data_IF_302877020685
#
_entry.id   IF_302877020685
#
_cell.length_a   1.000
_cell.length_b   1.000
_cell.length_c   1.000
_cell.angle_alpha   90.00
_cell.angle_beta   90.00
_cell.angle_gamma   90.00
#
_symmetry.space_group_name_H-M   'P 1'
#
loop_
_entity.id
_entity.type
_entity.pdbx_description
1 polymer ?
#
# COMPACT_ATOMS: atom_id res chain seq x y z
N UNK A 1 34.16 -0.36 -74.70
CA UNK A 1 33.05 -0.35 -74.39
C UNK A 1 32.47 -1.65 -73.22
N UNK A 2 32.31 -0.47 -72.12
CA UNK A 2 32.20 -1.31 -70.87
C UNK A 2 30.47 -0.41 -69.88
N UNK A 3 29.16 -1.34 -70.28
CA UNK A 3 27.94 -1.11 -70.04
C UNK A 3 28.01 -0.82 -68.64
N UNK A 4 28.19 -0.15 -67.55
CA UNK A 4 27.59 -0.26 -66.54
C UNK A 4 26.62 -0.61 -65.88
N UNK A 5 25.65 -1.63 -65.83
CA UNK A 5 24.33 -1.90 -64.83
C UNK A 5 24.44 -1.00 -63.73
N UNK A 6 23.72 0.03 -63.19
CA UNK A 6 23.26 0.46 -62.59
C UNK A 6 21.95 -0.16 -61.75
N UNK A 7 22.40 -0.62 -60.62
CA UNK A 7 21.49 -1.72 -59.62
C UNK A 7 20.43 -0.08 -59.04
N UNK A 8 19.90 0.14 -59.32
CA UNK A 8 18.19 1.10 -58.64
C UNK A 8 18.08 0.31 -57.90
N UNK A 9 18.70 1.19 -56.65
CA UNK A 9 18.44 0.62 -55.15
C UNK A 9 17.11 0.64 -55.22
N UNK A 10 15.96 0.18 -54.62
CA UNK A 10 14.05 0.32 -54.54
C UNK A 10 14.29 0.58 -53.48
N UNK A 11 14.29 2.29 -52.95
CA UNK A 11 13.95 2.60 -51.45
C UNK A 11 12.60 2.15 -51.47
N UNK A 12 12.12 1.31 -50.91
CA UNK A 12 10.72 0.62 -50.35
C UNK A 12 10.24 1.64 -49.21
N UNK A 13 9.07 2.29 -49.18
CA UNK A 13 8.22 3.94 -48.21
C UNK A 13 7.65 2.42 -47.51
N UNK A 14 7.39 2.86 -46.46
CA UNK A 14 6.24 1.91 -45.43
C UNK A 14 4.92 2.16 -46.12
N UNK A 15 4.28 1.10 -46.33
CA UNK A 15 3.06 1.21 -46.98
C UNK A 15 2.08 1.45 -45.74
N UNK A 16 0.88 2.37 -46.47
CA UNK A 16 -0.22 2.75 -46.16
C UNK A 16 -1.08 1.47 -44.84
N UNK A 17 -1.36 0.51 -45.52
CA UNK A 17 -1.35 -0.56 -44.46
C UNK A 17 -0.59 -1.20 -43.32
N UNK A 18 0.67 -1.09 -43.62
CA UNK A 18 1.92 -1.28 -42.31
C UNK A 18 1.91 0.28 -41.27
N UNK A 19 1.33 1.33 -41.92
CA UNK A 19 1.11 2.38 -40.61
C UNK A 19 -0.05 1.87 -39.81
N UNK A 20 -0.96 1.68 -40.62
CA UNK A 20 -2.54 1.33 -39.68
C UNK A 20 -2.66 -0.10 -38.79
N UNK A 21 -1.52 -0.52 -39.07
CA UNK A 21 -1.61 -1.79 -38.33
C UNK A 21 -0.63 -1.73 -37.02
N UNK A 22 0.70 -0.73 -37.34
CA UNK A 22 1.51 -0.39 -36.52
C UNK A 22 1.01 0.42 -35.71
N UNK A 23 -0.22 1.88 -35.74
CA UNK A 23 -1.15 2.30 -35.08
C UNK A 23 -2.12 1.73 -33.86
N UNK A 24 -2.61 0.67 -35.23
CA UNK A 24 -3.22 -0.78 -34.20
C UNK A 24 -2.72 -0.99 -32.86
N UNK A 25 -1.53 -1.61 -33.15
CA UNK A 25 -0.29 -2.80 -32.56
C UNK A 25 -0.53 -0.93 -31.14
N UNK A 26 0.17 -0.21 -31.77
CA UNK A 26 0.57 0.90 -30.24
C UNK A 26 -0.59 1.43 -29.36
N UNK A 27 -1.58 1.52 -30.24
CA UNK A 27 -2.54 1.92 -29.37
C UNK A 27 -3.19 0.68 -28.41
N UNK A 28 -3.46 -0.48 -28.61
CA UNK A 28 -3.63 -1.53 -27.56
C UNK A 28 -2.66 -1.64 -26.74
N UNK A 29 -1.18 -1.61 -26.89
CA UNK A 29 -0.17 -1.78 -26.39
C UNK A 29 -0.45 -0.37 -24.73
N UNK A 30 -0.96 1.02 -25.71
CA UNK A 30 -0.71 2.00 -24.46
C UNK A 30 -2.10 2.08 -23.74
N UNK A 31 -3.26 0.91 -23.69
CA UNK A 31 -4.57 0.83 -22.92
C UNK A 31 -3.99 -0.06 -22.25
N UNK A 32 -2.78 -1.20 -22.03
CA UNK A 32 -2.62 -2.09 -21.56
C UNK A 32 -1.40 -1.40 -20.33
N UNK A 33 -0.63 -0.52 -20.84
CA UNK A 33 0.38 0.65 -20.00
C UNK A 33 -0.48 1.35 -19.09
N UNK A 34 -1.44 1.94 -19.66
CA UNK A 34 -2.68 2.65 -18.50
C UNK A 34 -3.39 2.12 -17.88
N UNK A 35 -3.34 -0.08 -17.59
CA UNK A 35 -4.03 -0.22 -16.89
C UNK A 35 -3.44 -0.87 -15.85
N UNK A 36 -2.02 -1.18 -16.19
CA UNK A 36 -0.83 -1.34 -15.18
C UNK A 36 -0.36 -0.38 -14.82
N UNK A 37 -0.50 1.03 -14.70
CA UNK A 37 0.17 2.23 -14.43
C UNK A 37 -1.49 2.37 -12.93
N UNK A 38 -2.43 2.13 -13.40
CA UNK A 38 -3.82 2.11 -12.42
C UNK A 38 -3.52 1.28 -11.62
N UNK A 39 -3.44 0.12 -11.85
CA UNK A 39 -3.12 -0.85 -10.85
C UNK A 39 -1.88 -1.29 -9.74
N UNK A 40 -0.86 -0.33 -10.61
CA UNK A 40 0.29 0.06 -9.50
C UNK A 40 0.08 1.17 -8.78
N UNK A 41 -0.42 2.60 -8.98
CA UNK A 41 -1.13 3.43 -8.10
C UNK A 41 -1.93 3.02 -7.33
N UNK A 42 -2.81 2.17 -7.76
CA UNK A 42 -3.85 1.70 -6.29
C UNK A 42 -3.12 0.36 -5.60
N UNK A 43 -1.99 -0.29 -5.81
CA UNK A 43 -0.68 -0.81 -4.96
C UNK A 43 -0.16 -0.14 -4.03
N UNK A 44 0.61 1.03 -4.31
CA UNK A 44 1.31 2.19 -3.83
C UNK A 44 0.39 2.51 -2.83
N UNK A 45 -0.79 3.07 -2.78
CA UNK A 45 -1.95 3.39 -2.13
C UNK A 45 -2.11 2.93 -0.62
N UNK A 46 -2.30 1.30 -1.33
CA UNK A 46 -2.46 0.43 -0.13
C UNK A 46 -1.51 0.23 0.74
N UNK A 47 -0.45 0.42 0.15
CA UNK A 47 1.04 0.06 0.78
C UNK A 47 1.08 1.30 1.82
N UNK A 48 0.52 2.86 1.71
CA UNK A 48 1.08 3.62 1.90
C UNK A 48 -0.03 3.30 3.43
N UNK A 49 -1.03 2.99 3.09
CA UNK A 49 -2.08 2.61 4.05
C UNK A 49 -1.81 2.03 5.21
N UNK A 50 -0.93 1.10 4.73
CA UNK A 50 -0.71 -0.06 5.90
C UNK A 50 0.63 0.22 6.57
N UNK A 51 1.36 1.41 5.89
CA UNK A 51 2.31 1.87 6.63
C UNK A 51 2.17 3.35 7.41
N UNK A 52 1.24 3.85 7.24
CA UNK A 52 0.18 4.77 8.12
C UNK A 52 -0.43 3.43 9.61
N UNK A 53 -1.32 3.01 8.93
CA UNK A 53 -1.87 2.08 9.95
C UNK A 53 -0.41 1.32 10.99
N UNK A 54 0.63 0.57 10.47
CA UNK A 54 1.86 0.23 11.14
C UNK A 54 2.48 1.26 12.43
N UNK A 55 2.50 2.40 12.10
CA UNK A 55 3.50 3.34 12.28
C UNK A 55 2.10 3.89 13.55
N UNK A 56 0.84 4.41 13.27
CA UNK A 56 0.17 4.61 13.77
C UNK A 56 0.11 3.53 15.36
N UNK A 57 -0.35 2.24 15.27
CA UNK A 57 -0.39 1.19 15.99
C UNK A 57 1.12 1.17 16.53
N UNK A 58 2.36 1.38 16.30
CA UNK A 58 3.81 1.71 16.98
C UNK A 58 3.47 2.97 17.62
N UNK A 59 2.87 3.72 17.32
CA UNK A 59 3.08 5.08 18.47
C UNK A 59 1.92 4.60 19.57
N UNK A 60 1.02 4.00 19.20
CA UNK A 60 -0.34 3.81 20.25
C UNK A 60 0.56 2.67 21.34
N UNK A 61 1.59 1.81 20.51
CA UNK A 61 1.70 0.81 21.56
C UNK A 61 2.84 1.54 22.44
N UNK A 62 4.01 2.42 21.85
CA UNK A 62 4.40 2.71 23.02
C UNK A 62 3.96 3.81 23.60
N UNK A 63 2.93 4.68 23.65
CA UNK A 63 2.17 5.90 24.57
C UNK A 63 1.69 4.68 25.75
N UNK A 64 1.17 3.56 24.96
CA UNK A 64 0.42 2.84 26.49
C UNK A 64 1.26 2.11 27.43
N UNK A 65 3.00 1.72 26.59
CA UNK A 65 3.60 1.29 27.45
C UNK A 65 4.57 2.00 28.81
N UNK A 66 4.09 3.97 27.87
CA UNK A 66 4.66 4.22 28.69
C UNK A 66 3.87 5.06 29.98
N UNK A 67 2.46 4.84 29.50
CA UNK A 67 1.75 5.34 30.42
C UNK A 67 1.72 4.18 31.86
N UNK A 68 1.63 2.69 31.48
CA UNK A 68 1.72 1.77 32.25
C UNK A 68 2.89 1.93 32.93
N UNK A 69 4.07 2.18 32.54
CA UNK A 69 5.21 2.36 33.26
C UNK A 69 5.65 3.84 34.16
N UNK A 70 4.58 4.80 33.82
CA UNK A 70 4.43 5.47 34.70
C UNK A 70 3.44 5.83 35.61
N UNK A 71 2.24 4.58 36.00
CA UNK A 71 1.65 4.39 36.18
C UNK A 71 0.03 5.16 36.39
N UNK A 72 0.13 5.49 35.02
CA UNK A 72 -0.54 6.95 34.52
C UNK A 72 -1.71 5.86 33.58
N UNK A 73 -3.27 5.78 33.50
CA UNK A 73 -4.00 4.71 33.08
C UNK A 73 -4.14 5.10 31.28
N UNK A 74 -3.80 3.92 30.38
CA UNK A 74 -3.64 4.76 29.44
C UNK A 74 -5.27 4.87 28.39
N UNK A 75 -4.96 5.42 27.54
CA UNK A 75 -6.13 5.38 26.46
C UNK A 75 -6.21 4.54 25.78
N UNK A 76 -7.31 3.17 25.69
CA UNK A 76 -7.65 2.61 24.71
C UNK A 76 -8.07 2.32 24.15
N UNK A 77 -8.67 3.08 24.03
CA UNK A 77 -9.44 3.51 22.22
C UNK A 77 -9.39 5.20 21.86
N UNK A 78 -9.78 4.44 20.21
CA UNK A 78 -9.49 6.21 19.64
C UNK A 78 -9.95 6.13 18.28
N UNK A 79 -9.80 7.35 17.68
CA UNK A 79 -10.52 7.57 16.25
C UNK A 79 -9.36 9.14 16.06
N UNK A 80 -8.64 8.61 14.63
CA UNK A 80 -7.71 9.63 14.34
C UNK A 80 -7.65 9.90 12.85
N UNK A 81 -7.75 11.17 12.33
CA UNK A 81 -7.89 11.44 10.97
C UNK A 81 -6.62 11.63 10.29
N UNK A 82 -6.01 10.75 9.49
CA UNK A 82 -4.81 10.79 8.95
C UNK A 82 -5.23 11.14 7.63
N UNK A 83 -4.75 12.11 6.57
CA UNK A 83 -4.82 12.77 5.51
C UNK A 83 -6.58 12.14 5.15
N UNK A 84 -7.10 12.70 5.42
CA UNK A 84 -8.88 12.60 5.12
C UNK A 84 -9.48 11.20 5.81
N UNK A 85 -8.98 10.45 6.26
CA UNK A 85 -9.02 9.15 6.32
C UNK A 85 -9.13 9.22 7.96
N UNK A 86 -10.47 8.13 8.22
CA UNK A 86 -10.72 8.28 9.39
C UNK A 86 -10.13 6.63 10.10
N UNK A 87 -9.02 6.10 11.15
CA UNK A 87 -8.67 5.26 11.48
C UNK A 87 -9.22 5.08 13.17
N UNK A 88 -10.03 3.94 13.25
CA UNK A 88 -10.00 3.72 14.68
C UNK A 88 -9.54 3.18 15.31
N UNK A 89 -9.00 2.96 16.33
CA UNK A 89 -7.80 1.98 17.19
C UNK A 89 -8.62 1.17 18.64
N UNK A 90 -8.58 0.20 19.24
CA UNK A 90 -8.73 -0.12 20.27
C UNK A 90 -7.79 -1.09 21.09
N UNK A 91 -7.73 -1.21 21.77
CA UNK A 91 -6.13 -1.53 22.75
C UNK A 91 -6.86 -2.26 23.72
N UNK A 92 -6.66 -3.72 23.55
CA UNK A 92 -6.51 -4.62 24.44
C UNK A 92 -5.67 -5.22 25.60
N UNK A 93 -5.54 -4.86 26.59
CA UNK A 93 -4.54 -5.57 27.72
C UNK A 93 -4.95 -6.62 28.06
N UNK A 94 -4.32 -8.10 27.85
CA UNK A 94 -4.90 -9.24 28.19
C UNK A 94 -3.96 -9.49 29.28
N UNK A 95 -4.38 -9.60 30.63
CA UNK A 95 -3.44 -9.27 31.91
C UNK A 95 -3.74 -10.98 31.98
N UNK A 96 -2.71 -11.45 32.17
CA UNK A 96 -2.52 -13.12 32.01
C UNK A 96 -2.24 -13.40 33.54
N UNK A 97 -3.29 -13.86 34.43
CA UNK A 97 -3.26 -14.15 35.51
C UNK A 97 -1.88 -14.29 36.05
N UNK A 98 -0.99 -13.43 36.77
CA UNK A 98 -0.33 -13.92 37.64
C UNK A 98 1.26 -13.99 37.22
N UNK A 99 1.11 -14.11 35.72
CA UNK A 99 2.88 -14.07 35.07
C UNK A 99 3.04 -12.74 33.90
N UNK A 100 3.81 -12.40 34.73
CA UNK A 100 4.86 -11.30 33.74
C UNK A 100 4.87 -12.23 32.35
N UNK A 101 5.23 -11.77 31.01
CA UNK A 101 4.43 -10.71 30.72
C UNK A 101 2.87 -10.26 30.13
N UNK A 102 2.97 -9.11 30.12
CA UNK A 102 1.58 -8.65 29.86
C UNK A 102 1.14 -8.61 28.92
N UNK A 103 0.13 -9.10 27.60
CA UNK A 103 -0.28 -9.22 26.20
C UNK A 103 -0.97 -7.79 25.95
N UNK A 104 -0.63 -7.48 24.87
CA UNK A 104 -1.10 -6.12 24.20
C UNK A 104 -2.12 -6.77 22.91
N UNK A 105 -3.12 -6.18 22.57
CA UNK A 105 -3.62 -6.94 21.59
C UNK A 105 -4.43 -5.32 20.69
N UNK A 106 -3.72 -4.63 20.18
CA UNK A 106 -4.72 -3.94 19.12
C UNK A 106 -4.86 -4.38 18.07
N UNK A 107 -6.23 -3.76 17.80
CA UNK A 107 -7.16 -3.64 16.87
C UNK A 107 -7.14 -2.39 16.25
N UNK A 108 -6.89 -2.38 14.68
CA UNK A 108 -7.00 -1.00 14.25
C UNK A 108 -7.82 -1.37 12.60
N UNK A 109 -8.83 -0.28 12.66
CA UNK A 109 -9.60 -0.30 11.71
C UNK A 109 -10.01 0.96 10.85
N UNK A 110 -9.77 1.01 9.27
CA UNK A 110 -10.03 2.24 8.53
C UNK A 110 -11.15 1.72 7.56
N UNK A 111 -12.03 2.62 6.81
CA UNK A 111 -12.57 2.71 5.69
C UNK A 111 -11.99 3.21 4.87
N UNK A 112 -12.09 2.51 3.52
CA UNK A 112 -11.80 2.18 2.25
C UNK A 112 -13.15 2.39 1.43
N UNK A 113 -13.43 3.58 1.39
CA UNK A 113 -14.51 4.06 -0.15
C UNK A 113 -15.77 3.07 0.50
N UNK A 114 -15.77 2.30 0.39
CA UNK A 114 -17.04 1.01 0.73
C UNK A 114 -16.78 0.16 1.53
N UNK A 115 -15.51 -0.43 2.06
CA UNK A 115 -15.94 -1.70 2.55
C UNK A 115 -14.63 -1.27 4.08
N UNK A 116 -15.23 -1.87 4.88
CA UNK A 116 -14.52 -1.63 6.63
C UNK A 116 -13.25 -2.63 5.88
N UNK A 117 -12.12 -2.25 6.21
CA UNK A 117 -11.02 -2.97 6.28
C UNK A 117 -10.29 -3.36 8.09
N UNK A 118 -10.81 -4.19 8.25
CA UNK A 118 -9.61 -4.35 9.94
C UNK A 118 -8.55 -5.19 9.68
N UNK A 119 -7.84 -4.88 10.70
CA UNK A 119 -6.43 -4.84 10.55
C UNK A 119 -6.03 -5.37 11.97
N UNK A 120 -6.54 -6.20 12.72
CA UNK A 120 -5.68 -7.07 13.98
C UNK A 120 -4.73 -7.18 14.21
N UNK A 121 -3.63 -6.50 14.81
CA UNK A 121 -2.24 -6.42 15.32
C UNK A 121 -2.37 -7.17 16.71
N UNK A 122 -1.76 -7.78 16.76
CA UNK A 122 -1.20 -8.51 17.82
C UNK A 122 0.22 -8.77 17.86
N UNK A 123 0.67 -7.66 19.64
CA UNK A 123 2.04 -7.76 19.60
C UNK A 123 1.58 -8.29 21.03
N UNK A 124 3.20 -9.06 21.10
CA UNK A 124 3.65 -9.14 22.57
C UNK A 124 4.20 -8.49 23.15
N UNK A 125 4.38 -7.50 23.87
CA UNK A 125 4.65 -6.28 24.93
C UNK A 125 5.17 -7.38 26.34
N UNK A 126 7.01 -7.64 26.56
CA UNK A 126 7.52 -7.94 27.25
C UNK A 126 7.35 -6.35 28.03
N UNK A 127 6.26 -6.31 28.96
CA UNK A 127 6.66 -5.30 30.27
C UNK A 127 7.11 -6.05 31.38
N UNK A 128 8.16 -5.54 31.66
CA UNK A 128 8.63 -6.49 33.12
C UNK A 128 8.61 -5.36 34.34
N UNK A 129 8.08 -5.37 35.49
CA UNK A 129 7.85 -4.55 36.58
C UNK A 129 9.05 -3.60 36.84
#
# INVERSE_FOLDING_TARGET
>A
MRSRYNKIRSKRGFSLIEVLITVGIISTGIVFLFSAFAAAMSAVKLSQNMTFACLLAENKIWETEQALRTGSSPQLNGAENIEGKDFKWDIEILDAAGSDPKKLKLNLSWKEKLKEKDYSLETLSYLKP
#
